data_IF_945361782543
#
_entry.id   IF_945361782543
#
_cell.length_a   1.000
_cell.length_b   1.000
_cell.length_c   1.000
_cell.angle_alpha   90.00
_cell.angle_beta   90.00
_cell.angle_gamma   90.00
#
_symmetry.space_group_name_H-M   'P 1'
#
loop_
_entity.id
_entity.type
_entity.pdbx_description
1 polymer ?
#
# COMPACT_ATOMS: atom_id res chain seq x y z
N UNK A 1 10.81 -2.56 11.99
CA UNK A 1 10.77 -2.14 10.63
C UNK A 1 12.09 -1.20 10.62
N UNK A 2 12.84 -1.46 10.42
CA UNK A 2 14.37 -0.34 10.06
C UNK A 2 13.73 0.63 9.05
N UNK A 3 13.46 1.78 9.32
CA UNK A 3 13.87 2.77 8.43
C UNK A 3 15.60 3.40 8.69
N UNK A 4 16.47 3.40 7.76
CA UNK A 4 17.70 2.89 7.49
C UNK A 4 18.30 4.20 8.83
N UNK A 5 17.86 4.69 9.73
CA UNK A 5 18.87 5.42 10.17
C UNK A 5 18.46 5.42 11.91
N UNK A 6 17.18 5.36 12.10
CA UNK A 6 16.93 5.49 13.24
C UNK A 6 15.98 3.70 13.64
N UNK A 7 16.54 2.73 14.49
CA UNK A 7 16.01 1.95 15.26
C UNK A 7 14.66 2.32 16.16
N UNK A 8 13.13 1.94 15.78
CA UNK A 8 12.20 1.97 16.52
C UNK A 8 12.20 0.70 17.18
N UNK A 9 12.62 1.01 18.56
CA UNK A 9 12.63 -0.14 19.57
C UNK A 9 11.01 -0.56 19.99
N UNK A 10 10.05 -1.74 19.51
CA UNK A 10 8.96 -1.87 20.24
C UNK A 10 9.03 -3.00 20.94
N UNK A 11 8.51 -2.49 22.27
CA UNK A 11 8.49 -3.58 23.24
C UNK A 11 7.35 -4.62 22.69
N UNK A 12 7.58 -5.85 22.97
CA UNK A 12 7.07 -7.16 22.49
C UNK A 12 5.56 -6.95 23.46
N UNK A 13 5.45 -6.49 24.45
CA UNK A 13 4.27 -6.54 24.82
C UNK A 13 3.03 -5.36 24.13
N UNK A 14 3.82 -4.69 23.64
CA UNK A 14 2.92 -4.26 22.86
C UNK A 14 2.43 -4.92 21.66
N UNK A 15 2.86 -5.83 21.38
CA UNK A 15 2.56 -6.73 19.99
C UNK A 15 1.61 -7.98 20.75
N UNK A 16 1.16 -8.29 21.44
CA UNK A 16 0.08 -9.29 22.40
C UNK A 16 -0.73 -9.10 21.81
N UNK A 17 -1.95 -7.61 21.56
CA UNK A 17 -2.80 -7.54 21.48
C UNK A 17 -3.41 -7.73 19.66
N UNK A 18 -2.30 -7.17 18.76
CA UNK A 18 -2.58 -7.73 17.31
C UNK A 18 -1.73 -9.34 17.03
N UNK A 19 -1.49 -10.48 18.15
CA UNK A 19 -0.72 -11.52 17.76
C UNK A 19 -2.29 -12.42 17.37
N UNK A 20 -2.01 -13.00 16.06
CA UNK A 20 -2.77 -13.98 15.46
C UNK A 20 -3.70 -13.05 14.66
N UNK A 21 -3.60 -12.01 14.00
CA UNK A 21 -4.23 -11.42 13.49
C UNK A 21 -3.36 -11.04 11.89
N UNK A 22 -4.11 -12.06 11.36
CA UNK A 22 -3.45 -12.39 10.06
C UNK A 22 -3.84 -10.82 8.98
N UNK A 23 -5.22 -10.24 8.99
CA UNK A 23 -5.93 -9.98 8.06
C UNK A 23 -6.04 -8.41 8.13
N UNK A 24 -5.29 -7.81 9.22
CA UNK A 24 -4.62 -6.26 9.08
C UNK A 24 -3.86 -5.78 9.38
N UNK A 25 -3.38 -4.49 8.87
CA UNK A 25 -2.11 -3.90 9.09
C UNK A 25 -2.63 -2.67 9.59
N UNK A 26 -1.10 -2.71 11.02
CA UNK A 26 -1.32 -1.82 11.94
C UNK A 26 -0.30 -0.55 11.73
N UNK A 27 -0.77 0.44 11.67
CA UNK A 27 0.32 1.70 12.03
C UNK A 27 0.69 1.58 13.71
N UNK A 28 1.74 1.69 13.36
CA UNK A 28 2.81 2.21 15.16
C UNK A 28 2.79 3.71 15.20
N UNK A 29 2.42 4.43 15.95
CA UNK A 29 2.69 5.57 16.52
C UNK A 29 3.91 6.00 17.48
N UNK A 30 4.56 5.01 18.11
CA UNK A 30 5.34 4.97 18.96
C UNK A 30 5.12 4.81 20.57
N UNK A 31 4.17 4.16 20.74
CA UNK A 31 3.10 4.10 21.66
C UNK A 31 2.16 3.04 21.69
N UNK A 32 1.47 3.11 20.57
CA UNK A 32 0.38 2.54 20.16
C UNK A 32 -0.04 1.63 19.00
N UNK A 33 -0.50 0.22 18.72
CA UNK A 33 -0.89 -0.07 17.15
C UNK A 33 -2.17 0.26 16.85
N UNK A 34 -2.48 0.96 16.04
CA UNK A 34 -3.94 0.92 15.95
C UNK A 34 -4.02 0.32 14.12
N UNK A 35 -5.47 -0.17 14.19
CA UNK A 35 -5.55 -0.80 13.15
C UNK A 35 -5.28 0.34 11.61
N UNK A 36 -4.73 -0.20 10.72
CA UNK A 36 -5.31 0.86 9.49
C UNK A 36 -6.90 0.67 8.73
N UNK A 37 -7.73 1.37 9.39
CA UNK A 37 -9.22 1.11 8.99
C UNK A 37 -10.18 1.86 9.08
N UNK A 38 -11.06 2.43 8.65
CA UNK A 38 -11.84 3.40 8.36
C UNK A 38 -13.34 2.94 8.58
N UNK A 39 -14.14 3.14 9.37
CA UNK A 39 -15.71 2.92 9.03
C UNK A 39 -16.06 4.50 9.54
N UNK A 40 -17.28 4.23 8.11
CA UNK A 40 -17.91 5.92 7.78
C UNK A 40 -19.11 5.30 6.77
N UNK A 41 -19.00 5.55 5.65
CA UNK A 41 -20.11 5.19 4.79
C UNK A 41 -19.91 4.10 4.28
N UNK A 42 -18.95 3.03 4.78
CA UNK A 42 -18.31 2.23 4.32
C UNK A 42 -17.12 1.92 5.52
N UNK A 43 -16.81 0.37 5.22
CA UNK A 43 -15.92 -0.10 6.18
C UNK A 43 -14.64 -0.74 4.90
N UNK A 44 -13.65 0.33 5.31
CA UNK A 44 -12.39 0.68 4.94
C UNK A 44 -11.02 0.25 5.56
N UNK A 45 -10.58 -0.93 4.96
CA UNK A 45 -8.78 -1.43 5.89
C UNK A 45 -8.13 -1.37 4.99
N UNK A 46 -6.73 -1.67 5.03
CA UNK A 46 -6.11 -1.91 4.41
C UNK A 46 -5.76 -4.03 4.50
N UNK A 47 -5.21 -4.16 3.75
CA UNK A 47 -5.05 -6.03 4.19
C UNK A 47 -3.73 -6.54 3.72
N UNK A 48 -2.92 -7.38 4.06
CA UNK A 48 -1.86 -7.48 3.62
C UNK A 48 -2.04 -8.51 2.81
N UNK A 49 -0.85 -8.18 1.45
CA UNK A 49 -0.42 -9.18 0.63
C UNK A 49 0.90 -9.68 0.71
N UNK A 50 1.64 -10.23 -0.19
CA UNK A 50 3.17 -10.50 -0.37
C UNK A 50 4.18 -9.79 -0.17
N UNK A 51 4.07 -8.84 -0.98
CA UNK A 51 4.48 -7.30 -1.03
C UNK A 51 4.04 -5.75 -0.48
N UNK A 52 2.86 -5.57 -1.65
CA UNK A 52 2.35 -4.91 -1.44
C UNK A 52 0.82 -4.70 -0.56
N UNK A 53 0.53 -3.81 0.47
CA UNK A 53 -0.75 -3.98 0.84
C UNK A 53 -2.11 -3.88 -0.30
N UNK A 54 -3.44 -4.42 -0.11
CA UNK A 54 -4.96 -3.91 -0.35
C UNK A 54 -5.72 -3.25 0.04
N UNK A 55 -6.18 -1.96 -0.46
CA UNK A 55 -7.25 -1.66 0.06
C UNK A 55 -8.63 -2.64 -0.34
N UNK A 56 -9.37 -2.69 0.87
CA UNK A 56 -10.47 -3.50 0.85
C UNK A 56 -11.67 -2.65 1.52
N UNK A 57 -12.21 -2.42 1.00
CA UNK A 57 -13.99 -2.09 0.70
C UNK A 57 -15.23 -2.69 0.61
N UNK A 58 -16.00 -2.84 2.39
CA UNK A 58 -16.56 -3.44 2.62
C UNK A 58 -16.63 -5.07 2.15
N UNK A 59 -15.50 -5.75 2.00
CA UNK A 59 -14.96 -7.09 1.67
C UNK A 59 -14.39 -7.22 0.34
N UNK A 60 -14.49 -5.99 -0.34
CA UNK A 60 -13.95 -6.50 -1.73
C UNK A 60 -12.68 -5.36 -1.52
N UNK A 61 -11.76 -6.11 -2.26
CA UNK A 61 -10.22 -5.90 -2.44
C UNK A 61 -10.19 -5.38 -3.68
N UNK A 62 -9.43 -4.00 -3.59
CA UNK A 62 -9.34 -3.08 -4.78
C UNK A 62 -8.87 -3.56 -5.75
N UNK A 63 -7.47 -4.16 -5.33
CA UNK A 63 -6.44 -4.54 -6.37
C UNK A 63 -6.18 -5.84 -6.31
N UNK A 64 -6.11 -6.48 -7.59
CA UNK A 64 -5.59 -7.85 -7.78
C UNK A 64 -4.70 -8.07 -7.14
N UNK A 65 -5.37 -8.96 -6.64
CA UNK A 65 -4.39 -9.90 -5.34
C UNK A 65 -4.49 -11.73 -5.49
N UNK A 66 -5.14 -12.09 -6.25
CA UNK A 66 -5.24 -12.97 -6.79
C UNK A 66 -4.56 -13.77 -7.96
N UNK A 67 -3.51 -14.77 -7.95
CA UNK A 67 -1.98 -15.24 -8.75
C UNK A 67 -1.33 -14.02 -9.24
N UNK A 68 -1.39 -12.58 -8.75
CA UNK A 68 -0.40 -11.82 -8.59
C UNK A 68 -0.41 -10.93 -7.68
N UNK A 69 0.69 -10.67 -7.03
CA UNK A 69 0.80 -9.24 -6.30
C UNK A 69 0.33 -7.89 -6.48
N UNK A 70 -0.49 -7.15 -5.32
CA UNK A 70 -0.73 -5.71 -6.18
C UNK A 70 0.55 -4.75 -6.70
N UNK A 71 1.96 -4.93 -5.99
CA UNK A 71 2.75 -4.49 -6.38
C UNK A 71 3.74 -4.50 -7.68
N UNK A 72 3.52 -5.89 -8.26
CA UNK A 72 3.73 -6.38 -9.36
C UNK A 72 2.81 -6.55 -10.40
N UNK A 73 1.78 -6.47 -10.46
CA UNK A 73 0.55 -6.01 -11.05
C UNK A 73 0.58 -4.63 -11.51
N UNK A 74 0.78 -3.66 -10.80
CA UNK A 74 0.95 -2.47 -11.32
C UNK A 74 2.21 -2.46 -11.98
N UNK A 75 2.65 -2.54 -11.43
CA UNK A 75 4.59 -2.26 -12.24
C UNK A 75 4.98 -3.14 -13.67
N UNK A 76 4.09 -4.23 -13.49
CA UNK A 76 3.83 -4.51 -14.93
C UNK A 76 3.16 -4.29 -16.30
N UNK A 77 1.78 -3.36 -15.43
CA UNK A 77 1.13 -2.73 -16.27
C UNK A 77 1.65 -0.92 -16.32
N UNK A 78 2.77 -0.96 -15.85
CA UNK A 78 3.32 0.51 -15.89
C UNK A 78 4.49 0.68 -17.11
N UNK A 79 5.11 -0.57 -16.36
CA UNK A 79 6.12 -0.80 -17.41
C UNK A 79 5.58 -0.88 -19.29
N UNK A 80 4.09 -1.32 -19.55
CA UNK A 80 4.03 -1.88 -20.69
C UNK A 80 3.56 -0.20 -21.55
N UNK A 81 3.19 1.00 -20.86
CA UNK A 81 3.01 2.27 -21.34
C UNK A 81 3.97 2.96 -20.80
N UNK A 82 4.48 3.44 -20.33
CA UNK A 82 5.30 4.42 -19.38
C UNK A 82 6.85 4.38 -20.10
N UNK A 83 7.37 5.45 -20.63
CA UNK A 83 8.65 5.48 -20.80
C UNK A 83 9.47 6.40 -20.17
N UNK A 84 10.61 6.21 -20.01
CA UNK A 84 11.61 7.27 -19.60
C UNK A 84 11.72 9.14 -20.47
N UNK A 85 11.10 9.81 -19.59
CA UNK A 85 11.00 11.27 -20.15
C UNK A 85 9.37 11.50 -20.13
N UNK A 86 8.72 10.46 -19.92
CA UNK A 86 7.52 11.18 -20.18
C UNK A 86 6.54 11.58 -18.93
N UNK A 87 5.37 12.64 -19.21
CA UNK A 87 4.69 12.90 -18.39
C UNK A 87 3.43 12.05 -18.39
N UNK A 88 3.12 11.44 -17.08
CA UNK A 88 2.09 10.73 -16.43
C UNK A 88 0.92 11.09 -16.00
N UNK A 89 -0.74 11.05 -16.59
CA UNK A 89 -1.78 11.09 -15.62
C UNK A 89 -2.09 10.22 -15.15
N UNK A 90 -2.31 9.65 -13.79
CA UNK A 90 -3.02 9.04 -13.14
C UNK A 90 -4.13 9.08 -12.98
N UNK A 91 -5.58 8.85 -13.39
CA UNK A 91 -6.61 9.33 -13.34
C UNK A 91 -7.38 8.94 -12.04
N UNK A 92 -6.64 7.19 -11.19
CA UNK A 92 -6.98 6.59 -10.44
C UNK A 92 -6.14 5.69 -10.15
N UNK A 93 -5.19 7.05 -9.22
CA UNK A 93 -4.34 6.92 -8.22
C UNK A 93 -4.18 5.68 -6.84
N UNK A 94 -5.52 5.67 -5.96
CA UNK A 94 -6.05 4.45 -5.29
C UNK A 94 -4.76 4.51 -3.94
N UNK A 95 -4.08 3.82 -4.10
CA UNK A 95 -2.94 3.57 -3.16
C UNK A 95 -1.80 4.46 -3.80
N UNK A 96 -1.77 4.75 -4.71
CA UNK A 96 -0.34 5.27 -5.45
C UNK A 96 0.52 4.13 -6.18
N UNK A 97 0.23 3.14 -6.16
CA UNK A 97 1.44 1.84 -6.81
C UNK A 97 1.68 2.37 -8.24
N UNK A 98 0.27 2.46 -9.18
CA UNK A 98 0.95 3.01 -10.86
C UNK A 98 2.19 4.55 -10.48
N UNK A 99 1.23 5.56 -10.22
CA UNK A 99 2.85 6.77 -10.18
C UNK A 99 3.83 6.71 -9.21
N UNK A 100 4.01 5.59 -8.33
CA UNK A 100 5.25 4.77 -8.03
C UNK A 100 6.29 4.32 -8.65
N UNK A 101 5.67 3.60 -9.89
CA UNK A 101 6.06 2.98 -10.78
C UNK A 101 6.28 3.58 -11.95
N UNK A 102 5.53 4.73 -12.57
CA UNK A 102 5.96 5.66 -13.08
C UNK A 102 7.29 6.40 -13.28
N UNK A 103 7.45 6.86 -11.75
CA UNK A 103 8.92 6.94 -11.31
C UNK A 103 9.38 6.47 -11.88
N UNK A 104 9.62 5.20 -11.42
CA UNK A 104 10.77 3.77 -11.55
C UNK A 104 11.08 3.49 -12.72
N UNK A 105 9.75 3.96 -14.16
CA UNK A 105 9.90 3.84 -15.23
C UNK A 105 10.54 5.22 -15.84
N UNK A 106 10.96 5.96 -15.01
CA UNK A 106 11.81 7.28 -15.85
C UNK A 106 10.80 8.34 -16.07
N UNK A 107 9.22 8.08 -15.60
CA UNK A 107 8.59 9.33 -15.84
C UNK A 107 9.47 10.43 -15.00
N UNK A 108 9.38 12.01 -16.11
CA UNK A 108 9.70 13.47 -15.41
C UNK A 108 8.63 13.73 -14.78
N UNK A 109 7.52 13.76 -14.40
CA UNK A 109 6.37 13.78 -13.85
C UNK A 109 5.42 12.97 -13.66
N UNK A 110 4.55 12.85 -12.61
CA UNK A 110 3.47 12.07 -12.09
C UNK A 110 2.35 13.10 -11.59
N UNK A 111 1.27 13.00 -12.42
CA UNK A 111 0.06 13.77 -11.77
C UNK A 111 -0.97 12.52 -11.24
N UNK A 112 -1.26 12.59 -10.02
CA UNK A 112 -2.02 11.40 -9.85
C UNK A 112 -3.44 12.04 -8.91
N UNK A 113 -4.37 11.26 -9.56
CA UNK A 113 -5.82 12.04 -9.01
C UNK A 113 -6.53 10.71 -8.37
N UNK A 114 -7.57 11.05 -7.72
CA UNK A 114 -8.41 9.57 -6.70
C UNK A 114 -9.58 10.64 -6.84
#
# INVERSE_FOLDING_TARGET
VLDGERGICLDLSALEPVQGVENKIFHFDGRTLTPVEIRADGYYKLVPTESLPTLEINGVKMHRSKDIDPGEDARAKTALVVRPGDIVLDTCGGLGYSAVFAVKAGAVRVISTE
#
